data_IF_135550699198
#
_entry.id   IF_135550699198
#
_cell.length_a   1.000
_cell.length_b   1.000
_cell.length_c   1.000
_cell.angle_alpha   90.00
_cell.angle_beta   90.00
_cell.angle_gamma   90.00
#
_symmetry.space_group_name_H-M   'P 1'
#
loop_
_entity.id
_entity.type
_entity.pdbx_description
1 polymer ?
#
# COMPACT_ATOMS: atom_id res chain seq x y z
N UNK A 1 19.27 -50.52 -51.29
CA UNK A 1 18.12 -49.23 -51.39
C UNK A 1 17.55 -49.24 -50.24
N UNK A 2 17.13 -48.97 -49.18
CA UNK A 2 16.28 -48.10 -48.61
C UNK A 2 16.47 -47.64 -46.93
N UNK A 3 16.62 -46.19 -47.27
CA UNK A 3 16.30 -45.59 -46.24
C UNK A 3 15.16 -45.69 -44.57
N UNK A 4 15.53 -45.15 -43.84
CA UNK A 4 14.61 -45.41 -42.63
C UNK A 4 15.25 -44.41 -41.65
N UNK A 5 15.01 -43.26 -41.76
CA UNK A 5 15.47 -41.78 -40.71
C UNK A 5 14.01 -41.24 -40.70
N UNK A 6 13.43 -40.35 -39.57
CA UNK A 6 12.79 -39.85 -39.22
C UNK A 6 11.93 -40.41 -38.28
N UNK A 7 11.54 -39.99 -36.94
CA UNK A 7 10.59 -39.55 -36.37
C UNK A 7 11.05 -39.11 -35.21
N UNK A 8 11.85 -38.37 -35.03
CA UNK A 8 12.39 -37.56 -33.42
C UNK A 8 12.08 -36.43 -33.33
N UNK A 9 10.78 -35.64 -33.20
CA UNK A 9 10.76 -34.28 -33.69
C UNK A 9 9.83 -33.70 -33.07
N UNK A 10 9.04 -34.15 -32.02
CA UNK A 10 7.54 -34.10 -31.03
C UNK A 10 7.86 -33.32 -29.85
N UNK A 11 9.24 -33.78 -29.03
CA UNK A 11 8.99 -33.69 -27.64
C UNK A 11 10.14 -32.24 -27.26
N UNK A 12 10.20 -31.43 -28.15
CA UNK A 12 11.08 -30.51 -28.08
C UNK A 12 10.19 -29.19 -27.47
N UNK A 13 9.26 -28.77 -28.13
CA UNK A 13 8.59 -27.92 -28.28
C UNK A 13 7.14 -27.70 -27.13
N UNK A 14 7.36 -28.67 -26.17
CA UNK A 14 7.06 -28.40 -24.38
C UNK A 14 7.30 -28.11 -23.54
N UNK A 15 8.57 -27.98 -23.81
CA UNK A 15 9.48 -27.53 -22.64
C UNK A 15 9.84 -25.72 -22.32
N UNK A 16 9.01 -24.89 -23.62
CA UNK A 16 9.02 -23.70 -23.40
C UNK A 16 7.81 -22.78 -23.10
N UNK A 17 7.17 -23.68 -22.32
CA UNK A 17 6.31 -22.60 -22.11
C UNK A 17 6.26 -22.99 -20.38
N UNK A 18 6.89 -23.13 -19.86
CA UNK A 18 7.06 -23.06 -18.51
C UNK A 18 7.86 -21.80 -17.88
N UNK A 19 8.34 -20.90 -18.65
CA UNK A 19 9.54 -19.84 -18.46
C UNK A 19 9.14 -18.65 -18.08
N UNK A 20 7.87 -18.01 -18.56
CA UNK A 20 7.07 -16.96 -18.41
C UNK A 20 6.75 -17.36 -16.93
N UNK A 21 7.59 -16.78 -16.26
CA UNK A 21 7.78 -16.58 -15.05
C UNK A 21 7.00 -15.83 -14.48
N UNK A 22 6.05 -15.92 -13.84
CA UNK A 22 4.78 -14.35 -13.44
C UNK A 22 6.05 -14.10 -12.63
N UNK A 23 5.92 -12.51 -13.00
CA UNK A 23 6.95 -11.87 -11.99
C UNK A 23 6.60 -11.30 -10.99
N UNK A 24 7.15 -12.09 -10.26
CA UNK A 24 6.72 -12.40 -8.64
C UNK A 24 6.57 -10.65 -8.64
N UNK A 25 5.13 -10.08 -8.27
CA UNK A 25 5.28 -8.62 -8.25
C UNK A 25 5.49 -8.50 -6.25
N UNK A 26 6.30 -7.65 -6.35
CA UNK A 26 7.09 -7.60 -5.08
C UNK A 26 6.18 -6.71 -4.13
N UNK A 27 5.69 -7.37 -2.78
CA UNK A 27 5.13 -7.35 -2.06
C UNK A 27 5.41 -5.52 -1.74
N UNK A 28 3.88 -4.72 -2.10
CA UNK A 28 4.14 -3.64 -2.06
C UNK A 28 4.02 -3.27 0.02
N UNK A 29 4.42 -2.70 0.36
CA UNK A 29 4.42 -1.43 1.91
C UNK A 29 3.28 -0.63 1.59
N UNK A 30 1.91 -0.35 1.91
CA UNK A 30 0.83 0.52 1.70
C UNK A 30 1.38 1.50 3.33
N UNK A 31 1.69 2.93 2.71
CA UNK A 31 2.01 3.92 3.92
C UNK A 31 0.82 4.83 3.71
N UNK A 32 -0.23 5.12 5.22
CA UNK A 32 -1.32 5.84 4.72
C UNK A 32 -0.74 6.78 6.13
N UNK A 33 -0.77 8.09 5.71
CA UNK A 33 -0.28 9.39 6.44
C UNK A 33 -1.67 9.99 6.53
N UNK A 34 -2.56 9.81 7.89
CA UNK A 34 -3.48 11.10 8.21
C UNK A 34 -2.86 12.29 8.71
N UNK A 35 -3.48 13.28 8.13
CA UNK A 35 -2.80 14.57 8.06
C UNK A 35 -3.85 15.84 8.20
N UNK A 36 -3.55 16.98 7.97
CA UNK A 36 -4.52 18.17 7.91
C UNK A 36 -3.68 19.29 7.94
N UNK A 37 -3.66 20.50 7.12
CA UNK A 37 -3.57 21.81 7.05
C UNK A 37 -3.49 22.62 8.43
N UNK A 38 -4.84 22.26 8.90
CA UNK A 38 -4.89 23.17 10.33
C UNK A 38 -4.14 22.35 11.58
N UNK A 39 -2.85 21.41 10.87
CA UNK A 39 -2.53 20.74 12.03
C UNK A 39 -0.89 20.91 12.30
N UNK A 40 -0.60 22.00 13.35
CA UNK A 40 0.43 22.71 13.47
C UNK A 40 1.55 21.59 13.89
N UNK A 41 1.15 20.30 14.36
CA UNK A 41 2.04 19.22 14.24
C UNK A 41 2.75 18.14 13.10
N UNK A 42 1.84 18.60 11.84
CA UNK A 42 1.82 17.79 11.40
C UNK A 42 2.94 17.48 10.06
N UNK A 43 3.47 18.65 10.14
CA UNK A 43 4.42 19.09 9.14
C UNK A 43 6.02 18.35 9.19
N UNK A 44 6.58 17.86 10.19
CA UNK A 44 7.53 17.13 10.26
C UNK A 44 6.83 15.91 9.34
N UNK A 45 5.90 15.58 9.63
CA UNK A 45 5.04 13.53 9.15
C UNK A 45 4.80 13.68 7.65
N UNK A 46 4.32 15.13 7.73
CA UNK A 46 4.46 15.36 5.89
C UNK A 46 5.41 15.17 5.09
N UNK A 47 6.71 15.57 6.13
CA UNK A 47 8.04 16.20 5.18
C UNK A 47 8.53 14.46 5.17
N UNK A 48 8.15 13.67 6.14
CA UNK A 48 9.04 12.25 6.01
C UNK A 48 8.18 11.10 5.07
N UNK A 49 7.11 11.38 4.62
CA UNK A 49 6.15 10.51 3.66
C UNK A 49 6.89 11.43 2.79
N UNK A 50 7.19 12.17 2.25
CA UNK A 50 7.35 12.45 1.22
C UNK A 50 8.81 12.25 0.53
N UNK A 51 10.02 11.97 2.07
CA UNK A 51 11.13 11.07 1.45
C UNK A 51 11.01 9.89 1.38
N UNK A 52 10.07 9.54 1.53
CA UNK A 52 10.21 7.84 1.37
C UNK A 52 8.80 7.32 -0.14
N UNK A 53 8.32 8.21 -0.59
CA UNK A 53 7.11 8.47 -1.52
C UNK A 53 7.94 7.35 -3.02
N UNK A 54 9.04 7.50 -2.91
CA UNK A 54 9.46 7.20 -4.45
C UNK A 54 10.49 5.85 -3.93
N UNK A 55 10.74 5.40 -2.92
CA UNK A 55 10.82 4.09 -2.05
C UNK A 55 10.40 2.97 -2.98
N UNK A 56 11.21 2.65 -3.84
CA UNK A 56 10.98 0.53 -4.28
C UNK A 56 10.05 0.19 -3.30
N UNK A 57 9.17 -0.78 -3.81
CA UNK A 57 8.19 -1.01 -2.31
C UNK A 57 7.62 -0.55 -1.54
N UNK A 58 7.03 1.08 -1.77
CA UNK A 58 6.18 1.64 -1.05
C UNK A 58 5.17 2.35 -1.69
N UNK A 59 3.96 2.04 -1.11
CA UNK A 59 3.11 3.01 -1.72
C UNK A 59 2.83 4.03 -0.51
N UNK A 60 3.22 5.42 -1.15
CA UNK A 60 2.48 6.33 -0.12
C UNK A 60 1.40 7.33 -0.47
N UNK A 61 0.65 7.16 0.50
CA UNK A 61 -0.95 8.02 0.40
C UNK A 61 -0.89 8.78 1.59
N UNK A 62 -1.60 10.32 1.27
CA UNK A 62 -1.89 11.39 2.40
C UNK A 62 -3.64 11.36 1.82
N UNK A 63 -3.61 11.39 3.36
CA UNK A 63 -5.21 11.49 3.99
C UNK A 63 -5.90 12.55 4.79
N UNK A 64 -5.96 13.81 3.80
CA UNK A 64 -6.21 14.99 5.07
C UNK A 64 -7.67 15.21 5.98
N UNK A 65 -7.45 15.27 6.88
CA UNK A 65 -8.51 14.57 7.88
C UNK A 65 -9.84 16.00 7.96
N UNK A 66 -10.98 16.13 8.17
CA UNK A 66 -11.98 17.33 8.50
C UNK A 66 -11.67 17.76 10.38
N UNK A 67 -11.57 16.84 10.67
CA UNK A 67 -11.53 17.36 12.18
C UNK A 67 -10.80 18.18 12.99
N UNK A 68 -10.07 19.05 12.07
CA UNK A 68 -9.64 20.60 12.33
C UNK A 68 -10.05 21.83 11.79
N UNK A 69 -11.29 21.51 10.94
CA UNK A 69 -11.39 22.19 10.05
C UNK A 69 -12.69 23.26 11.31
N UNK A 70 -13.12 22.90 12.45
CA UNK A 70 -13.73 23.85 13.66
C UNK A 70 -12.64 24.68 13.95
N UNK A 71 -11.44 24.75 13.85
CA UNK A 71 -10.62 25.68 14.09
C UNK A 71 -10.67 27.34 12.89
N UNK A 72 -11.66 27.26 12.03
CA UNK A 72 -12.01 28.48 11.49
C UNK A 72 -10.79 28.53 9.42
N UNK A 73 -9.90 27.17 9.78
CA UNK A 73 -8.99 27.36 8.67
C UNK A 73 -9.58 25.76 8.17
N UNK A 74 -10.26 25.57 7.30
CA UNK A 74 -11.20 24.36 6.46
C UNK A 74 -9.64 23.55 5.59
N UNK A 75 -9.20 22.75 5.14
CA UNK A 75 -8.79 22.04 4.66
C UNK A 75 -8.82 21.77 3.18
N UNK A 76 -8.01 22.16 2.56
CA UNK A 76 -8.30 21.90 1.08
C UNK A 76 -8.83 21.04 0.47
N UNK A 77 -7.62 19.77 0.96
CA UNK A 77 -7.85 18.29 0.69
C UNK A 77 -8.62 17.43 1.54
N UNK A 78 -9.38 18.41 2.82
CA UNK A 78 -10.10 17.32 3.84
C UNK A 78 -10.82 16.76 3.54
N UNK A 79 -11.54 15.25 3.53
CA UNK A 79 -12.94 14.58 2.85
C UNK A 79 -13.30 13.84 4.09
N UNK A 80 -14.28 13.91 4.59
CA UNK A 80 -14.85 13.42 5.46
C UNK A 80 -14.89 11.50 5.11
N UNK A 81 -14.71 10.85 4.41
CA UNK A 81 -14.51 9.64 4.19
C UNK A 81 -12.81 9.29 4.46
N UNK A 82 -12.31 10.36 4.52
CA UNK A 82 -10.72 10.23 4.84
C UNK A 82 -10.87 9.77 6.77
N UNK A 83 -11.26 10.85 7.15
CA UNK A 83 -11.75 10.93 8.58
C UNK A 83 -12.38 9.86 8.93
N UNK A 84 -13.19 8.96 8.38
CA UNK A 84 -13.88 8.03 8.17
C UNK A 84 -13.11 6.70 8.58
N UNK A 85 -12.01 6.64 7.42
CA UNK A 85 -10.98 5.93 7.28
C UNK A 85 -10.08 5.62 8.82
N UNK A 86 -9.80 6.67 9.13
CA UNK A 86 -9.13 6.78 10.28
C UNK A 86 -9.79 6.21 11.26
N UNK A 87 -11.13 6.51 11.88
CA UNK A 87 -11.57 6.20 13.05
C UNK A 87 -12.53 4.21 12.55
N UNK A 88 -11.71 4.16 11.73
CA UNK A 88 -11.62 2.44 11.06
C UNK A 88 -10.83 2.14 11.77
N UNK A 89 -9.65 2.68 11.64
CA UNK A 89 -8.25 2.13 11.92
C UNK A 89 -8.03 1.98 13.34
N UNK A 90 -8.70 3.06 13.98
CA UNK A 90 -8.10 3.21 15.79
C UNK A 90 -8.62 1.97 16.33
N UNK A 91 -9.75 0.95 16.80
CA UNK A 91 -9.98 -0.01 17.73
C UNK A 91 -9.04 -0.76 17.29
N UNK A 92 -8.76 -1.46 15.82
CA UNK A 92 -7.73 -3.00 16.08
C UNK A 92 -6.26 -2.15 16.33
N UNK A 93 -6.09 -0.62 16.07
CA UNK A 93 -4.41 -0.16 16.54
C UNK A 93 -3.93 -0.12 18.17
N UNK A 94 -5.59 0.11 18.72
CA UNK A 94 -5.93 -0.22 20.27
C UNK A 94 -5.82 1.59 20.72
N UNK A 95 -6.60 2.22 19.85
CA UNK A 95 -6.48 3.79 20.24
C UNK A 95 -8.04 3.88 20.47
N UNK A 96 -8.32 5.40 21.30
CA UNK A 96 -9.59 5.37 21.82
C UNK A 96 -10.38 6.42 21.00
N UNK A 97 -9.60 6.81 19.42
CA UNK A 97 -10.11 7.78 18.41
C UNK A 97 -9.18 8.57 17.83
N UNK A 98 -9.39 9.05 16.81
CA UNK A 98 -8.65 9.63 16.08
C UNK A 98 -7.35 10.83 16.39
N UNK A 99 -6.14 10.58 15.99
CA UNK A 99 -5.23 11.77 16.15
C UNK A 99 -3.91 12.15 14.95
N UNK A 100 -3.90 13.20 14.80
CA UNK A 100 -2.65 13.60 13.58
C UNK A 100 -1.54 14.16 14.67
N UNK A 101 -0.62 13.91 13.58
CA UNK A 101 -0.15 12.97 12.59
C UNK A 101 -0.50 12.22 13.14
N UNK A 102 -0.71 11.01 12.31
CA UNK A 102 -0.87 9.65 12.60
C UNK A 102 -0.03 8.75 11.04
N UNK A 103 0.48 8.04 10.92
CA UNK A 103 1.27 7.33 9.97
C UNK A 103 0.77 5.35 10.21
N UNK A 104 0.03 5.04 9.32
CA UNK A 104 -0.22 3.77 9.13
C UNK A 104 0.50 3.03 8.59
N UNK A 105 0.92 1.57 8.75
CA UNK A 105 1.76 1.39 8.15
C UNK A 105 0.68 -0.30 7.96
N UNK A 106 0.76 -1.05 6.21
CA UNK A 106 -0.41 -2.11 5.93
C UNK A 106 -1.21 -2.54 6.52
N UNK A 107 -2.00 -1.47 7.34
CA UNK A 107 -3.45 -1.72 8.36
C UNK A 107 -3.02 -1.96 9.56
N UNK A 108 -2.03 -2.34 10.06
CA UNK A 108 -2.00 -3.18 10.77
C UNK A 108 -0.78 -2.55 12.33
N UNK A 109 -0.32 -1.53 11.82
CA UNK A 109 0.57 -0.79 12.91
C UNK A 109 0.84 0.44 12.55
N UNK A 110 1.00 1.46 13.79
CA UNK A 110 1.11 2.80 13.42
C UNK A 110 2.19 3.65 14.27
N UNK A 111 2.43 4.45 14.00
CA UNK A 111 3.14 5.61 14.34
C UNK A 111 3.17 7.23 14.29
N UNK A 112 3.31 7.84 14.95
CA UNK A 112 3.27 9.68 15.05
C UNK A 112 3.90 9.99 13.76
N UNK A 113 5.31 9.37 13.25
CA UNK A 113 5.93 9.36 11.99
C UNK A 113 6.76 11.21 11.84
N UNK A 114 6.52 11.90 13.23
CA UNK A 114 7.38 12.92 13.09
C UNK A 114 8.72 12.77 13.23
N UNK A 115 9.34 11.73 13.71
CA UNK A 115 10.50 11.82 14.28
C UNK A 115 11.08 11.02 12.63
N UNK A 116 12.76 11.64 12.50
CA UNK A 116 13.06 11.07 11.20
C UNK A 116 13.47 9.70 11.16
N UNK A 117 12.99 8.54 10.55
CA UNK A 117 13.03 7.33 10.63
C UNK A 117 12.11 6.59 10.58
N UNK A 118 11.67 7.32 11.52
CA UNK A 118 10.55 6.39 12.15
C UNK A 118 9.49 5.85 11.46
N UNK A 119 8.99 6.34 10.25
CA UNK A 119 8.29 5.52 9.30
C UNK A 119 9.19 4.75 8.36
N UNK A 120 9.83 4.13 8.22
CA UNK A 120 11.26 3.56 7.84
C UNK A 120 11.15 2.77 8.62
N UNK A 121 11.41 2.93 10.14
CA UNK A 121 11.64 1.60 10.89
C UNK A 121 10.47 0.99 10.78
N UNK A 122 9.25 1.54 10.94
CA UNK A 122 7.99 0.80 11.05
C UNK A 122 7.33 -0.15 9.89
N UNK A 123 7.92 0.80 8.72
CA UNK A 123 7.94 -0.37 7.60
C UNK A 123 8.59 -1.40 7.38
N UNK A 124 9.72 -1.32 8.39
CA UNK A 124 11.02 -2.61 8.17
C UNK A 124 10.37 -3.48 9.53
N UNK A 125 9.42 -3.32 10.52
CA UNK A 125 9.62 -3.95 11.47
C UNK A 125 7.75 -4.58 11.47
N UNK A 126 7.28 -4.02 10.35
CA UNK A 126 6.05 -4.48 10.23
C UNK A 126 5.92 -5.74 8.98
N UNK A 127 5.25 -6.73 9.24
CA UNK A 127 5.16 -7.98 8.14
C UNK A 127 4.01 -7.22 6.92
N UNK A 128 4.42 -7.53 5.64
CA UNK A 128 4.20 -7.59 4.90
C UNK A 128 2.84 -8.14 4.52
N UNK A 129 1.56 -7.61 4.11
CA UNK A 129 0.41 -8.01 3.86
C UNK A 129 0.17 -8.87 3.25
N UNK A 130 -0.68 -10.38 3.57
CA UNK A 130 -1.21 -10.90 2.49
C UNK A 130 -2.36 -10.60 1.88
N UNK A 131 -2.06 -10.14 0.39
CA UNK A 131 -3.35 -9.86 -0.66
C UNK A 131 -3.04 -10.22 -1.50
N UNK A 132 -3.93 -9.85 -2.70
CA UNK A 132 -3.70 -9.96 -4.40
C UNK A 132 -2.41 -8.89 -4.65
N UNK A 133 -1.68 -9.66 -5.66
CA UNK A 133 -0.61 -9.44 -5.72
C UNK A 133 -0.38 -8.07 -6.58
N UNK A 134 0.12 -7.33 -6.20
CA UNK A 134 -0.05 -5.68 -7.36
C UNK A 134 0.93 -5.73 -7.89
N UNK A 135 0.53 -5.06 -9.66
CA UNK A 135 1.39 -4.68 -10.58
C UNK A 135 1.31 -3.22 -11.23
N UNK A 136 2.24 -2.45 -11.27
CA UNK A 136 1.94 -1.78 -11.65
C UNK A 136 3.03 -1.29 -13.45
N UNK A 137 2.35 -1.12 -14.49
CA UNK A 137 3.13 -0.98 -15.56
C UNK A 137 2.26 0.06 -16.88
N UNK A 138 3.06 0.81 -17.15
CA UNK A 138 2.41 1.67 -18.45
C UNK A 138 1.39 2.14 -17.76
N UNK A 139 1.14 2.47 -17.04
CA UNK A 139 -0.61 2.62 -16.75
C UNK A 139 -1.91 2.69 -16.29
N UNK A 140 -0.93 0.87 -15.86
CA UNK A 140 -2.20 -0.33 -16.02
C UNK A 140 -1.95 -0.59 -14.49
N UNK A 141 -2.81 -0.64 -13.78
CA UNK A 141 -2.31 -1.54 -12.49
C UNK A 141 -3.41 -2.84 -12.21
N UNK A 142 -2.81 -3.84 -12.46
CA UNK A 142 -2.94 -5.44 -12.02
C UNK A 142 -3.28 -5.75 -11.17
N UNK A 143 -4.58 -6.65 -10.59
CA UNK A 143 -3.94 -6.98 -9.10
C UNK A 143 -5.08 -8.89 -9.05
N UNK A 144 -4.12 -9.48 -8.46
CA UNK A 144 -4.20 -10.73 -8.65
C UNK A 144 -4.79 -11.45 -8.19
N UNK A 145 -5.03 -12.89 -7.91
CA UNK A 145 -5.35 -13.76 -7.25
C UNK A 145 -5.05 -13.54 -5.88
N UNK A 146 -6.12 -13.37 -4.75
CA UNK A 146 -6.42 -12.92 -3.43
C UNK A 146 -6.96 -14.60 -2.49
N UNK A 147 -6.75 -14.82 -1.22
CA UNK A 147 -7.96 -14.82 -0.20
C UNK A 147 -8.89 -14.08 -0.42
N UNK A 148 -10.06 -14.29 -0.60
CA UNK A 148 -11.29 -13.60 -0.15
C UNK A 148 -11.38 -13.41 1.35
N UNK A 149 -11.00 -12.12 2.06
CA UNK A 149 -10.72 -11.99 3.50
C UNK A 149 -12.64 -12.13 4.32
N UNK A 150 -12.46 -13.03 4.99
CA UNK A 150 -13.63 -13.36 5.71
C UNK A 150 -15.32 -12.28 6.01
N UNK A 151 -14.57 -10.76 5.60
CA UNK A 151 -15.05 -10.00 5.78
C UNK A 151 -15.51 -9.01 4.67
N UNK A 152 -15.82 -7.60 4.32
CA UNK A 152 -16.25 -6.50 3.59
C UNK A 152 -14.18 -5.69 2.78
N UNK A 153 -14.69 -5.91 1.34
CA UNK A 153 -13.00 -5.00 1.16
C UNK A 153 -13.85 -3.80 0.26
N UNK A 154 -13.05 -2.71 0.82
CA UNK A 154 -13.23 -1.73 0.05
C UNK A 154 -12.68 -1.92 -1.34
N UNK A 155 -13.15 -0.83 -2.39
CA UNK A 155 -12.13 -1.29 -3.46
C UNK A 155 -12.90 1.08 -4.08
N UNK A 156 -11.09 1.40 -3.63
CA UNK A 156 -11.35 2.70 -4.46
C UNK A 156 -10.88 3.06 -5.68
N UNK A 157 -11.58 3.58 -6.73
CA UNK A 157 -10.99 3.99 -7.55
C UNK A 157 -10.72 5.43 -7.46
#
# INVERSE_FOLDING_TARGET
MSSRVLALSGLAALALAASLGAAAAQPLSVVELFTSQGCSSCPPANANLIKIKDRPGVLALSFNVTYWDYLGWKDTFGKKEFTQRQVSYEPPLGHDGPFTPQVVVNGHADVVGAAPGEIEHLITATAKTGGPSLSLDGGKVAIGAGAAPGGKADVWL
#
